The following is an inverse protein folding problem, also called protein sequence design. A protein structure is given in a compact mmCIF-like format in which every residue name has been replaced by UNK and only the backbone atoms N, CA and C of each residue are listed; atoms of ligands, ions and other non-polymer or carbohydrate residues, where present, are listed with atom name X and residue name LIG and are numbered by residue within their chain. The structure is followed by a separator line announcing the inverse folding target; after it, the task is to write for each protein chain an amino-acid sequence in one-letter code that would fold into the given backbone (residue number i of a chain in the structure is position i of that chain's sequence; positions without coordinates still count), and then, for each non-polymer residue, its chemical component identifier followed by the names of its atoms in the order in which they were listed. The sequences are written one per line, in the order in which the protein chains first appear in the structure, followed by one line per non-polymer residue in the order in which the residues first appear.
data_IF_348094601649
#
_entry.id   IF_348094601649
#
_cell.length_a   1.000
_cell.length_b   1.000
_cell.length_c   1.000
_cell.angle_alpha   90.00
_cell.angle_beta   90.00
_cell.angle_gamma   90.00
#
_symmetry.space_group_name_H-M   'P 1'
#
loop_
_entity.id
_entity.type
_entity.pdbx_description
1 polymer ?
#
# COMPACT_ATOMS: atom_id res chain seq x y z
N UNK A 1 1.50 -3.28 -12.04
CA UNK A 1 1.42 -5.08 -11.09
C UNK A 1 0.53 -4.46 -10.33
N UNK A 2 -0.39 -5.82 -10.07
CA UNK A 2 -1.26 -5.63 -8.76
C UNK A 2 -1.10 -6.60 -7.65
N UNK A 3 -1.68 -6.39 -6.68
CA UNK A 3 -1.01 -6.72 -5.54
C UNK A 3 -2.12 -6.42 -4.54
N UNK A 4 -2.68 -7.92 -3.89
CA UNK A 4 -3.50 -7.89 -2.60
C UNK A 4 -2.87 -8.12 -1.69
N UNK A 5 -2.82 -7.46 -0.75
CA UNK A 5 -2.77 -7.82 0.72
C UNK A 5 -4.31 -8.17 1.88
N UNK A 6 -3.70 -9.02 2.29
CA UNK A 6 -5.13 -9.62 3.21
C UNK A 6 -4.68 -9.78 4.80
N UNK A 7 -5.55 -9.56 5.73
CA UNK A 7 -5.16 -9.41 7.15
C UNK A 7 -6.69 -9.92 7.29
N UNK A 8 -6.63 -11.20 8.57
CA UNK A 8 -7.49 -11.59 8.59
C UNK A 8 -8.52 -11.40 8.22
N UNK A 9 -9.96 -10.81 8.03
CA UNK A 9 -10.59 -10.53 7.47
C UNK A 9 -11.05 -9.35 6.62
N UNK A 10 -10.33 -8.70 6.92
CA UNK A 10 -9.71 -7.18 5.82
C UNK A 10 -8.82 -7.52 4.57
N UNK A 11 -9.13 -6.98 3.29
CA UNK A 11 -8.37 -6.90 2.28
C UNK A 11 -7.62 -5.82 1.59
N UNK A 12 -7.05 -5.46 0.72
CA UNK A 12 -6.50 -4.23 0.04
C UNK A 12 -5.74 -4.64 -1.21
N UNK A 13 -6.18 -4.13 -2.32
CA UNK A 13 -5.87 -4.29 -3.52
C UNK A 13 -4.81 -2.90 -3.71
N UNK A 14 -3.58 -2.92 -4.32
CA UNK A 14 -3.00 -1.47 -4.81
C UNK A 14 -2.56 -2.22 -6.47
N UNK A 15 -2.53 -0.99 -7.56
CA UNK A 15 -1.85 -1.48 -8.41
C UNK A 15 -0.06 -0.79 -8.49
N UNK A 16 0.61 -1.56 -8.63
CA UNK A 16 1.97 -0.93 -8.20
C UNK A 16 2.71 -0.82 -9.56
N UNK A 17 3.34 0.35 -10.16
CA UNK A 17 3.37 0.77 -11.60
C UNK A 17 4.99 1.27 -10.58
N UNK A 18 5.98 0.52 -11.26
CA UNK A 18 7.24 1.41 -11.44
C UNK A 18 8.35 0.67 -12.22
N UNK A 19 9.21 1.47 -12.43
CA UNK A 19 10.33 1.68 -13.39
C UNK A 19 11.88 1.53 -12.51
N UNK A 20 12.65 2.21 -13.00
CA UNK A 20 13.82 2.21 -12.54
C UNK A 20 14.14 3.66 -11.68
N UNK A 21 13.73 4.40 -12.18
CA UNK A 21 13.33 5.77 -11.76
C UNK A 21 12.10 6.30 -10.60
N UNK A 22 10.80 5.63 -11.07
CA UNK A 22 10.04 6.28 -10.52
C UNK A 22 8.69 4.78 -9.60
N UNK A 23 8.13 5.07 -9.02
CA UNK A 23 6.94 4.25 -8.52
C UNK A 23 5.53 4.80 -8.25
N UNK A 24 4.43 4.48 -8.43
CA UNK A 24 3.37 4.83 -8.12
C UNK A 24 2.54 3.93 -7.78
N UNK A 25 1.56 4.35 -6.47
CA UNK A 25 0.91 2.80 -6.06
C UNK A 25 -0.38 3.24 -5.89
N UNK A 26 -1.38 3.19 -6.71
CA UNK A 26 -2.52 3.64 -6.90
C UNK A 26 -3.67 2.28 -5.96
N UNK A 27 -4.61 3.05 -5.49
CA UNK A 27 -5.41 2.33 -4.11
C UNK A 27 -6.84 1.93 -5.30
N UNK A 28 -7.05 -0.04 -5.45
CA UNK A 28 -8.12 -0.12 -6.38
C UNK A 28 -8.90 -0.74 -5.78
N UNK A 29 -8.96 -1.32 -4.41
CA UNK A 29 -10.14 -1.46 -3.91
C UNK A 29 -9.81 -2.22 -2.67
N UNK A 30 -10.75 -2.28 -1.54
CA UNK A 30 -11.13 -2.39 -0.24
C UNK A 30 -11.95 -3.70 0.25
N UNK A 31 -11.70 -4.86 1.09
CA UNK A 31 -13.18 -4.92 1.91
C UNK A 31 -12.77 -5.30 3.23
N UNK A 32 -13.59 -5.02 4.21
CA UNK A 32 -13.74 -5.05 5.42
C UNK A 32 -12.95 -3.61 5.71
N UNK A 33 -12.66 -3.12 5.25
CA UNK A 33 -11.54 -2.01 5.65
C UNK A 33 -11.75 -1.22 6.32
N UNK A 34 -13.79 -0.40 5.92
CA UNK A 34 -14.15 0.88 7.03
C UNK A 34 -14.21 0.28 8.21
N UNK A 35 -14.26 0.55 9.42
CA UNK A 35 -14.55 0.63 10.67
C UNK A 35 -15.79 1.39 10.53
N UNK A 36 -16.43 0.93 12.04
CA UNK A 36 -17.86 1.83 12.32
C UNK A 36 -17.83 3.36 11.83
N UNK A 37 -18.72 3.92 11.27
CA UNK A 37 -18.11 5.75 10.93
C UNK A 37 -17.31 5.94 9.56
N UNK A 38 -17.61 4.65 8.82
CA UNK A 38 -16.12 5.11 7.20
C UNK A 38 -15.08 5.91 7.94
N UNK A 39 -14.44 4.98 8.63
CA UNK A 39 -13.11 5.49 9.14
C UNK A 39 -12.50 4.41 8.84
N UNK A 40 -11.01 3.81 7.75
CA UNK A 40 -10.35 2.96 7.29
C UNK A 40 -9.74 2.42 8.84
N UNK A 41 -9.45 1.41 9.08
CA UNK A 41 -8.45 1.28 10.61
C UNK A 41 -7.22 1.51 10.33
N UNK A 42 -6.65 1.87 11.82
CA UNK A 42 -5.59 1.96 11.85
C UNK A 42 -4.40 1.14 11.55
N UNK A 43 -4.48 0.02 11.61
CA UNK A 43 -3.61 -0.87 11.22
C UNK A 43 -3.38 -0.99 9.51
N UNK A 44 -4.27 -0.80 8.74
CA UNK A 44 -4.41 -0.42 7.53
C UNK A 44 -3.79 0.67 7.39
N UNK A 45 -3.33 1.75 7.84
CA UNK A 45 -3.02 3.11 7.50
C UNK A 45 -1.27 2.37 7.94
N UNK A 46 -1.28 2.13 9.29
CA UNK A 46 0.13 1.48 9.19
C UNK A 46 0.61 0.71 8.71
N UNK A 47 0.23 -0.03 7.53
CA UNK A 47 1.26 -0.72 6.74
C UNK A 47 1.26 -0.41 5.08
N UNK A 48 0.35 0.58 4.85
CA UNK A 48 0.58 1.44 3.68
C UNK A 48 1.88 2.29 4.15
N UNK A 49 1.63 3.19 5.28
CA UNK A 49 3.12 4.15 5.39
C UNK A 49 4.08 2.92 5.37
N UNK A 50 4.41 1.73 6.16
CA UNK A 50 5.30 0.92 6.30
C UNK A 50 5.56 0.21 4.63
N UNK A 51 4.64 0.18 3.72
CA UNK A 51 5.39 0.08 2.15
C UNK A 51 5.81 0.94 1.67
N UNK A 52 5.33 2.25 1.78
CA UNK A 52 5.49 3.37 1.61
C UNK A 52 7.44 3.54 1.50
N UNK A 53 7.43 3.70 3.25
CA UNK A 53 8.79 4.00 3.54
C UNK A 53 9.83 2.85 2.99
N UNK A 54 9.17 1.71 2.62
CA UNK A 54 10.51 0.91 2.26
C UNK A 54 10.52 0.72 0.73
N UNK A 55 9.76 0.98 0.06
CA UNK A 55 9.80 1.98 -1.10
C UNK A 55 10.68 3.18 -1.44
N UNK A 56 10.40 4.00 -0.73
CA UNK A 56 11.51 5.24 -0.65
C UNK A 56 12.74 4.70 -0.65
N UNK A 57 13.05 3.93 0.48
CA UNK A 57 14.31 3.02 0.84
C UNK A 57 15.27 2.42 -0.17
N UNK A 58 14.35 1.74 -1.04
CA UNK A 58 14.66 0.83 -2.05
C UNK A 58 15.26 1.93 -3.54
N UNK A 59 14.51 2.91 -3.64
CA UNK A 59 14.42 3.94 -4.30
C UNK A 59 15.70 5.11 -4.33
N UNK A 60 15.98 5.34 -3.14
CA UNK A 60 17.37 6.01 -2.99
C UNK A 60 18.73 5.10 -2.71
N UNK A 61 18.27 3.96 -2.44
CA UNK A 61 19.27 2.37 -3.12
C UNK A 61 19.67 2.52 -4.16
N UNK A 62 18.76 2.85 -5.30
CA UNK A 62 18.81 2.67 -6.61
C UNK A 62 19.46 3.91 -7.16
N UNK A 63 19.28 4.87 -6.46
CA UNK A 63 19.67 6.43 -7.43
C UNK A 63 21.22 6.84 -7.31
N UNK A 64 21.97 5.64 -6.43
CA UNK A 64 23.61 5.87 -6.07
C UNK A 64 24.30 4.50 -7.01
#
# INVERSE_FOLDING_TARGET
MQATQKWRDHSATVNIVYSNESFSIDHVGSSNLKEQGDQIHRAYNKNVHALEDEIEKRLYRASY
#
